data_IF_590334916746
#
_entry.id   IF_590334916746
#
_cell.length_a   1.000
_cell.length_b   1.000
_cell.length_c   1.000
_cell.angle_alpha   90.00
_cell.angle_beta   90.00
_cell.angle_gamma   90.00
#
_symmetry.space_group_name_H-M   'P 1'
#
loop_
_entity.id
_entity.type
_entity.pdbx_description
1 polymer ?
#
# COMPACT_ATOMS: atom_id res chain seq x y z
N UNK A 1 20.17 -8.74 14.23
CA UNK A 1 20.40 -8.43 15.96
C UNK A 1 21.57 -7.42 15.95
N UNK A 2 22.91 -7.46 15.25
CA UNK A 2 24.13 -7.12 15.60
C UNK A 2 24.16 -5.72 15.31
N UNK A 3 23.45 -4.88 14.29
CA UNK A 3 23.29 -3.73 13.78
C UNK A 3 21.92 -2.86 14.53
N UNK A 4 21.32 -3.67 15.42
CA UNK A 4 20.41 -2.85 16.36
C UNK A 4 20.96 -2.64 17.45
N UNK A 5 21.63 -3.14 18.14
CA UNK A 5 22.19 -2.54 18.91
C UNK A 5 23.50 -1.98 18.91
N UNK A 6 24.38 -1.90 17.62
CA UNK A 6 25.30 -1.01 17.71
C UNK A 6 24.52 0.14 17.11
N UNK A 7 23.60 0.29 16.29
CA UNK A 7 22.33 1.64 16.46
C UNK A 7 22.28 2.11 17.75
N UNK A 8 21.93 1.52 18.37
CA UNK A 8 21.06 2.30 19.80
C UNK A 8 22.14 2.30 20.90
N UNK A 9 23.47 1.97 20.27
CA UNK A 9 24.57 2.86 21.17
C UNK A 9 25.08 4.28 20.58
N UNK A 10 24.54 4.09 19.69
CA UNK A 10 25.27 5.85 19.29
C UNK A 10 24.76 6.99 19.79
N UNK A 11 25.32 8.37 19.53
CA UNK A 11 24.79 9.17 19.98
C UNK A 11 23.18 10.17 19.25
N UNK A 12 22.60 10.77 19.67
CA UNK A 12 21.50 11.41 18.69
C UNK A 12 22.00 12.20 17.37
N UNK A 13 23.20 12.33 17.35
CA UNK A 13 23.51 13.18 16.06
C UNK A 13 23.95 11.99 14.94
N UNK A 14 24.60 10.92 15.46
CA UNK A 14 25.12 9.66 14.81
C UNK A 14 23.67 9.51 14.44
N UNK A 15 22.75 9.24 14.93
CA UNK A 15 21.04 8.37 14.37
C UNK A 15 20.65 9.50 14.01
N UNK A 16 20.40 10.59 14.24
CA UNK A 16 20.19 11.39 12.91
C UNK A 16 20.85 11.22 11.34
N UNK A 17 22.19 10.99 11.23
CA UNK A 17 23.17 11.04 10.16
C UNK A 17 22.44 10.12 9.62
N UNK A 18 22.61 8.80 10.50
CA UNK A 18 22.48 7.74 9.40
C UNK A 18 20.82 7.77 9.00
N UNK A 19 20.10 8.38 9.82
CA UNK A 19 18.75 8.33 9.17
C UNK A 19 18.33 8.98 7.58
N UNK A 20 19.08 10.00 7.97
CA UNK A 20 19.14 10.99 6.64
C UNK A 20 20.20 10.28 5.57
N UNK A 21 20.99 9.38 5.62
CA UNK A 21 21.55 8.83 4.81
C UNK A 21 20.59 7.45 4.04
N UNK A 22 20.06 6.63 5.46
CA UNK A 22 18.99 5.80 4.66
C UNK A 22 18.09 6.23 4.02
N UNK A 23 17.51 7.62 4.40
CA UNK A 23 16.08 8.11 3.76
C UNK A 23 16.86 8.65 2.47
N UNK A 24 18.19 9.07 1.91
CA UNK A 24 18.42 9.46 1.10
C UNK A 24 18.36 8.41 -0.13
N UNK A 25 19.20 7.33 0.42
CA UNK A 25 19.34 5.85 -0.37
C UNK A 25 18.16 5.21 -0.61
N UNK A 26 17.05 5.39 -0.33
CA UNK A 26 16.27 4.67 0.00
C UNK A 26 15.31 5.81 -1.30
N UNK A 27 14.99 7.05 -1.09
CA UNK A 27 14.65 8.37 -2.31
C UNK A 27 15.74 7.84 -3.53
N UNK A 28 16.84 7.94 -3.46
CA UNK A 28 17.35 7.23 -4.75
C UNK A 28 16.83 6.21 -5.69
N UNK A 29 16.67 5.19 -4.06
CA UNK A 29 16.71 3.76 -4.94
C UNK A 29 15.17 3.54 -5.83
N UNK A 30 14.36 4.43 -4.94
CA UNK A 30 13.03 4.46 -5.22
C UNK A 30 12.68 5.56 -6.34
N UNK A 31 13.25 6.60 -6.82
CA UNK A 31 13.60 7.50 -7.63
C UNK A 31 13.36 6.48 -9.06
N UNK A 32 14.12 5.55 -9.37
CA UNK A 32 14.58 4.73 -10.37
C UNK A 32 13.39 3.59 -10.81
N UNK A 33 12.85 3.42 -9.84
CA UNK A 33 11.65 2.01 -9.17
C UNK A 33 10.72 2.76 -10.40
N UNK A 34 10.15 1.69 -11.31
CA UNK A 34 9.17 1.78 -12.37
C UNK A 34 7.58 1.74 -11.21
N UNK A 35 7.05 2.91 -11.36
CA UNK A 35 5.61 2.46 -10.63
C UNK A 35 4.91 1.32 -10.17
N UNK A 36 5.09 0.21 -11.04
CA UNK A 36 4.60 -1.31 -10.82
C UNK A 36 5.16 -1.57 -9.68
N UNK A 37 6.76 -1.65 -9.64
CA UNK A 37 7.12 -2.32 -7.99
C UNK A 37 7.00 -1.55 -7.55
N UNK A 38 5.93 -0.55 -6.76
CA UNK A 38 5.64 0.20 -5.57
C UNK A 38 3.75 -0.27 -5.26
N UNK A 39 3.41 -0.95 -6.60
CA UNK A 39 2.04 -1.67 -5.97
C UNK A 39 2.34 -2.91 -5.23
N UNK A 40 1.35 -3.72 -5.09
CA UNK A 40 1.01 -4.91 -4.41
C UNK A 40 0.94 -6.31 -5.47
N UNK A 41 2.22 -6.88 -5.11
CA UNK A 41 2.00 -8.33 -6.22
C UNK A 41 0.94 -8.59 -6.62
N UNK A 42 0.13 -9.01 -7.88
CA UNK A 42 -1.17 -9.59 -8.05
C UNK A 42 -0.99 -10.96 -7.22
N UNK A 43 0.38 -11.98 -7.52
CA UNK A 43 0.38 -13.27 -7.15
C UNK A 43 -0.19 -12.93 -5.26
N UNK A 44 0.65 -12.32 -5.04
CA UNK A 44 0.19 -12.04 -3.39
C UNK A 44 -1.08 -11.21 -2.96
N UNK A 45 -1.83 -10.87 -3.75
CA UNK A 45 -3.27 -10.34 -3.77
C UNK A 45 -4.78 -11.87 -3.82
N UNK A 46 -4.00 -12.80 -4.64
CA UNK A 46 -4.53 -13.86 -5.42
C UNK A 46 -4.56 -14.80 -3.92
N UNK A 47 -3.13 -14.98 -3.72
CA UNK A 47 -3.12 -16.05 -2.56
C UNK A 47 -3.66 -16.03 -1.07
N UNK A 48 -3.76 -14.00 -0.49
CA UNK A 48 -4.22 -13.85 0.55
C UNK A 48 -5.88 -13.70 0.13
N UNK A 49 -6.60 -13.65 -1.15
CA UNK A 49 -7.60 -14.02 -1.43
C UNK A 49 -8.28 -15.77 -1.11
N UNK A 50 -7.69 -16.37 -1.56
CA UNK A 50 -7.87 -18.04 -1.83
C UNK A 50 -7.49 -18.35 -0.51
N UNK A 51 -6.46 -18.15 0.73
CA UNK A 51 -6.48 -18.47 2.06
C UNK A 51 -7.45 -18.35 2.93
N UNK A 52 -7.95 -17.22 2.93
CA UNK A 52 -9.05 -16.65 3.71
C UNK A 52 -10.46 -16.56 2.51
N UNK A 53 -10.63 -17.34 1.47
CA UNK A 53 -11.72 -17.90 0.93
C UNK A 53 -12.69 -16.29 0.56
N UNK A 54 -12.16 -15.42 0.20
CA UNK A 54 -12.64 -14.09 -0.28
C UNK A 54 -12.65 -13.88 -1.50
N UNK A 55 -13.76 -12.91 -2.06
CA UNK A 55 -13.88 -13.01 -3.13
C UNK A 55 -13.99 -11.01 -3.25
N UNK A 56 -13.54 -10.26 -2.35
CA UNK A 56 -13.88 -9.04 -2.16
C UNK A 56 -12.59 -8.55 -1.41
N UNK A 57 -11.24 -8.10 -1.68
CA UNK A 57 -10.30 -7.29 -0.77
C UNK A 57 -9.97 -5.77 -1.23
N UNK A 58 -10.45 -5.33 0.43
CA UNK A 58 -9.94 -4.28 0.53
C UNK A 58 -8.86 -3.18 1.02
N UNK A 59 -7.89 -2.65 0.45
CA UNK A 59 -6.93 -2.09 1.29
C UNK A 59 -6.80 -0.86 0.58
N UNK A 60 -5.48 -0.05 1.73
CA UNK A 60 -5.06 1.38 1.16
C UNK A 60 -3.05 1.21 0.94
N UNK A 61 -2.64 2.11 1.71
CA UNK A 61 -1.17 1.89 1.48
C UNK A 61 -0.41 2.49 0.17
N UNK A 62 -1.04 1.77 -0.85
CA UNK A 62 -0.40 2.03 -2.60
C UNK A 62 -0.61 3.13 -2.58
N UNK A 63 -1.73 4.74 -2.40
CA UNK A 63 -2.43 5.57 -2.56
C UNK A 63 -3.11 5.76 -4.00
N UNK A 64 -3.36 4.07 -5.28
CA UNK A 64 -3.63 4.56 -5.95
C UNK A 64 -5.05 3.75 -6.18
N UNK A 65 -6.00 4.90 -6.01
CA UNK A 65 -7.75 3.76 -5.91
C UNK A 65 -7.78 3.94 -7.38
N UNK A 66 -8.18 2.43 -7.45
CA UNK A 66 -8.61 1.92 -7.99
C UNK A 66 -9.47 0.31 -8.11
N UNK A 67 -10.12 -0.68 -9.03
CA UNK A 67 -10.98 -1.71 -8.56
C UNK A 67 -10.22 -2.36 -9.79
N UNK A 68 -9.66 -3.75 -9.17
CA UNK A 68 -8.76 -4.52 -10.00
C UNK A 68 -9.62 -6.03 -9.75
N UNK A 69 -9.43 -6.52 -11.17
CA UNK A 69 -10.31 -7.65 -11.16
C UNK A 69 -8.75 -8.65 -11.33
N UNK A 70 -8.64 -9.89 -10.52
CA UNK A 70 -8.36 -10.74 -10.20
C UNK A 70 -9.14 -12.49 -10.08
N UNK A 71 -8.11 -13.16 -11.15
CA UNK A 71 -8.92 -14.95 -11.57
C UNK A 71 -7.92 -15.73 -10.46
N UNK A 72 -9.19 -16.27 -9.59
CA UNK A 72 -9.17 -17.07 -8.37
C UNK A 72 -9.38 -18.61 -9.24
N UNK A 73 -8.85 -19.39 -8.37
CA UNK A 73 -8.79 -21.27 -8.70
C UNK A 73 -10.65 -21.20 -9.35
N UNK A 74 -11.63 -20.83 -9.05
CA UNK A 74 -12.65 -21.19 -8.89
C UNK A 74 -13.63 -20.25 -9.60
N UNK A 75 -13.02 -18.70 -9.25
CA UNK A 75 -13.92 -17.05 -9.37
C UNK A 75 -13.41 -16.11 -9.63
N UNK A 76 -13.93 -14.68 -10.34
CA UNK A 76 -13.28 -13.90 -10.17
C UNK A 76 -13.65 -13.29 -8.54
N UNK A 77 -12.59 -12.28 -8.42
CA UNK A 77 -12.04 -11.68 -7.24
C UNK A 77 -12.06 -9.85 -7.20
N UNK A 78 -12.47 -9.08 -6.95
CA UNK A 78 -12.06 -7.88 -6.82
C UNK A 78 -11.40 -7.13 -5.24
N UNK A 79 -10.41 -6.35 -5.96
CA UNK A 79 -9.36 -5.88 -5.04
C UNK A 79 -9.59 -4.32 -5.11
N UNK A 80 -10.44 -3.63 -4.11
CA UNK A 80 -10.66 -2.85 -4.04
C UNK A 80 -9.66 -1.55 -3.22
N UNK A 81 -8.19 -0.79 -3.81
CA UNK A 81 -7.42 0.52 -3.24
C UNK A 81 -8.28 1.83 -2.90
N UNK A 82 -8.31 1.60 -1.59
CA UNK A 82 -8.47 2.99 -1.39
C UNK A 82 -7.43 4.28 -1.35
N UNK A 83 -8.08 5.43 -1.22
CA UNK A 83 -7.56 6.65 -1.67
C UNK A 83 -6.44 7.29 -0.03
N UNK A 84 -5.36 8.05 -0.04
CA UNK A 84 -5.12 8.29 1.02
C UNK A 84 -5.57 9.96 1.31
N UNK A 85 -5.76 10.84 2.16
CA UNK A 85 -6.60 11.92 2.59
C UNK A 85 -6.36 13.23 1.99
N UNK A 86 -5.54 13.22 1.48
CA UNK A 86 -5.03 14.60 0.44
C UNK A 86 -4.62 14.54 -0.70
N UNK A 87 -5.27 16.01 -1.39
CA UNK A 87 -6.34 17.12 -1.17
C UNK A 87 -7.62 16.89 -1.44
N UNK A 88 -7.43 15.36 -2.25
CA UNK A 88 -9.01 14.67 -2.48
C UNK A 88 -8.72 12.91 -1.82
N UNK A 89 -9.97 12.63 -1.22
CA UNK A 89 -9.87 10.78 -1.07
C UNK A 89 -10.70 9.91 -2.28
N UNK A 90 -10.30 8.89 -2.00
CA UNK A 90 -11.67 8.15 -2.08
C UNK A 90 -12.08 7.06 -1.31
N UNK A 91 -13.22 6.39 -1.22
CA UNK A 91 -13.65 6.16 0.03
C UNK A 91 -14.72 4.76 -0.76
N UNK A 92 -14.76 3.97 0.37
CA UNK A 92 -15.53 3.05 -0.20
C UNK A 92 -17.01 2.79 0.55
N UNK A 93 -18.41 2.67 -0.36
CA UNK A 93 -19.49 2.92 -0.12
C UNK A 93 -19.88 1.54 -0.30
N UNK A 94 -20.74 0.97 0.88
CA UNK A 94 -21.30 -0.77 1.07
C UNK A 94 -22.45 -0.81 1.45
N UNK A 95 -23.48 -1.09 0.51
CA UNK A 95 -24.86 -1.39 1.28
C UNK A 95 -24.92 -2.74 0.09
N UNK A 96 -25.39 -4.17 0.99
CA UNK A 96 -25.86 -5.39 0.81
C UNK A 96 -24.90 -6.02 0.36
N UNK A 97 -24.90 -6.22 -0.80
CA UNK A 97 -23.53 -6.69 -1.71
C UNK A 97 -23.04 -5.82 -3.22
N UNK A 98 -23.45 -4.16 -2.99
CA UNK A 98 -22.87 -3.23 -3.72
C UNK A 98 -21.39 -2.66 -3.07
N UNK A 99 -20.41 -2.38 -4.11
CA UNK A 99 -19.48 -2.11 -3.50
C UNK A 99 -19.16 -0.47 -4.51
N UNK A 100 -19.24 0.55 -3.78
CA UNK A 100 -19.16 1.98 -4.84
C UNK A 100 -17.57 2.57 -4.07
N UNK A 101 -17.09 2.88 -5.53
CA UNK A 101 -15.83 3.30 -4.85
C UNK A 101 -15.77 5.24 -5.46
N UNK A 102 -16.39 5.64 -4.29
CA UNK A 102 -16.56 7.43 -4.10
C UNK A 102 -14.94 8.22 -4.43
N UNK A 103 -15.13 9.23 -4.83
CA UNK A 103 -14.43 10.21 -4.80
C UNK A 103 -14.62 11.71 -4.05
N UNK A 104 -13.92 11.66 -2.97
CA UNK A 104 -14.76 12.99 -2.43
C UNK A 104 -13.18 14.16 -2.15
N UNK A 105 -13.90 15.32 -2.83
CA UNK A 105 -12.55 16.24 -2.96
C UNK A 105 -13.03 17.24 -1.46
N UNK A 106 -12.25 17.66 -0.86
CA UNK A 106 -12.43 18.48 0.45
C UNK A 106 -12.18 20.07 -0.18
N UNK A 107 -13.59 20.36 -0.35
CA UNK A 107 -13.23 21.72 -1.40
C UNK A 107 -12.89 22.93 -0.03
N UNK A 108 -12.01 23.76 -0.29
CA UNK A 108 -12.05 24.97 0.80
C UNK A 108 -12.94 25.59 0.84
#
# INVERSE_FOLDING_TARGET
KEFQREFLQKDLKERELISKQMRGESKKQTENKDEEIMDVSPSTVILAMEQNQVRRLIHGHTHRPAIHEHRLKDRVGLRYVLGDWRPSTTFLVTEDTNYDLRNFNYSA
#
